data_IF_381206076485
#
_entry.id   IF_381206076485
#
_cell.length_a   1.000
_cell.length_b   1.000
_cell.length_c   1.000
_cell.angle_alpha   90.00
_cell.angle_beta   90.00
_cell.angle_gamma   90.00
#
_symmetry.space_group_name_H-M   'P 1'
#
loop_
_entity.id
_entity.type
_entity.pdbx_description
1 polymer ?
#
# COMPACT_ATOMS: atom_id res chain seq x y z
N UNK A 1 40.72 14.64 7.00
CA UNK A 1 39.91 15.95 6.78
C UNK A 1 39.27 15.03 5.26
N UNK A 2 37.80 14.73 5.86
CA UNK A 2 37.21 14.06 4.64
C UNK A 2 36.36 15.52 3.39
N UNK A 3 36.89 15.26 2.45
CA UNK A 3 35.76 15.96 1.49
C UNK A 3 34.62 15.52 1.20
N UNK A 4 33.88 16.72 1.55
CA UNK A 4 32.45 16.21 1.08
C UNK A 4 32.22 16.84 -0.05
N UNK A 5 32.14 15.90 -0.88
CA UNK A 5 31.84 16.57 -2.47
C UNK A 5 30.31 17.10 -2.22
N UNK A 6 30.63 18.11 -3.74
CA UNK A 6 28.97 19.20 -3.61
C UNK A 6 27.84 18.49 -4.13
N UNK A 7 27.18 18.53 -3.13
CA UNK A 7 25.68 17.72 -3.52
C UNK A 7 25.08 17.81 -4.85
N UNK A 8 25.06 17.55 -5.73
CA UNK A 8 24.40 17.72 -6.74
C UNK A 8 22.70 18.67 -6.27
N UNK A 9 22.01 18.84 -7.33
CA UNK A 9 20.60 19.95 -6.61
C UNK A 9 19.82 18.56 -6.29
N UNK A 10 19.44 19.07 -4.98
CA UNK A 10 18.73 18.24 -3.86
C UNK A 10 17.25 18.22 -4.52
N UNK A 11 16.60 17.11 -4.65
CA UNK A 11 15.30 16.71 -5.30
C UNK A 11 14.79 17.05 -3.76
N UNK A 12 13.47 17.66 -4.14
CA UNK A 12 12.48 18.04 -3.40
C UNK A 12 11.71 16.96 -3.28
N UNK A 13 11.50 15.84 -2.43
CA UNK A 13 10.51 15.06 -1.98
C UNK A 13 9.27 15.60 -1.34
N UNK A 14 8.26 15.14 -1.80
CA UNK A 14 6.99 15.58 -1.46
C UNK A 14 6.55 15.23 0.64
N UNK A 15 7.47 15.89 1.07
CA UNK A 15 7.30 15.71 2.33
C UNK A 15 5.78 16.02 2.64
N UNK A 16 5.03 15.37 3.86
CA UNK A 16 4.11 15.04 4.64
C UNK A 16 2.89 15.43 3.18
N UNK A 17 2.96 15.07 2.36
CA UNK A 17 2.08 14.89 1.15
C UNK A 17 1.21 13.23 1.49
N UNK A 18 -0.28 13.55 0.99
CA UNK A 18 -0.60 12.92 0.91
C UNK A 18 -1.22 12.70 -0.74
N UNK A 19 -1.09 11.41 -1.57
CA UNK A 19 -1.03 11.33 -3.10
C UNK A 19 -2.13 10.25 -2.90
N UNK A 20 -3.11 10.73 -3.52
CA UNK A 20 -3.98 9.90 -3.95
C UNK A 20 -4.09 9.34 -5.21
N UNK A 21 -3.75 7.35 -5.81
CA UNK A 21 -3.66 7.09 -6.73
C UNK A 21 -3.05 5.31 -6.50
N UNK A 22 -3.05 4.95 -7.29
CA UNK A 22 -2.41 3.60 -8.14
C UNK A 22 -0.72 3.87 -7.17
N UNK A 23 -0.90 2.80 -6.45
CA UNK A 23 0.47 2.95 -5.14
C UNK A 23 1.52 2.56 -6.37
N UNK A 24 1.64 1.44 -7.00
CA UNK A 24 2.58 1.19 -8.22
C UNK A 24 2.80 2.50 -9.03
N UNK A 25 1.68 2.81 -9.86
CA UNK A 25 1.85 4.50 -10.53
C UNK A 25 3.29 5.63 -9.88
N UNK A 26 2.37 6.06 -8.47
CA UNK A 26 2.49 6.78 -8.08
C UNK A 26 4.05 6.99 -7.79
N UNK A 27 4.59 5.83 -7.15
CA UNK A 27 5.60 5.28 -6.31
C UNK A 27 6.93 5.38 -7.77
N UNK A 28 7.21 4.93 -8.42
CA UNK A 28 7.42 4.81 -9.93
C UNK A 28 7.75 6.67 -10.22
N UNK A 29 6.66 7.14 -9.84
CA UNK A 29 7.27 8.75 -10.05
C UNK A 29 8.53 9.56 -9.07
N UNK A 30 8.53 8.33 -7.97
CA UNK A 30 9.69 9.07 -6.78
C UNK A 30 11.11 8.63 -7.07
N UNK A 31 11.89 9.60 -6.61
CA UNK A 31 13.16 9.53 -6.89
C UNK A 31 13.82 7.99 -6.61
N UNK A 32 14.24 7.15 -7.50
CA UNK A 32 14.86 6.27 -6.48
C UNK A 32 15.90 6.47 -4.93
N UNK A 33 15.67 5.66 -4.38
CA UNK A 33 16.33 5.64 -2.69
C UNK A 33 16.43 6.60 -2.40
N UNK A 34 14.84 6.94 -2.49
CA UNK A 34 14.56 8.47 -1.60
C UNK A 34 13.64 7.80 -0.36
N UNK A 35 13.42 6.63 -0.09
CA UNK A 35 12.60 6.83 1.23
C UNK A 35 13.21 5.49 2.14
N UNK A 36 13.46 6.34 3.63
CA UNK A 36 14.00 6.05 4.69
C UNK A 36 13.26 4.06 5.13
N UNK A 37 11.74 4.33 4.82
CA UNK A 37 11.06 3.25 5.36
C UNK A 37 9.98 3.07 5.14
N UNK A 38 9.57 1.99 4.98
CA UNK A 38 7.76 1.53 4.19
C UNK A 38 7.23 1.02 4.81
N UNK A 39 5.34 1.60 5.21
CA UNK A 39 4.89 0.47 6.02
C UNK A 39 3.90 0.23 5.17
N UNK A 40 3.19 -1.07 4.73
CA UNK A 40 2.73 -1.40 3.93
C UNK A 40 1.50 -2.45 4.40
N UNK A 41 0.22 -2.03 4.19
CA UNK A 41 -0.75 -2.99 4.82
C UNK A 41 -1.43 -3.36 3.52
N UNK A 42 -1.21 -4.54 2.13
CA UNK A 42 -1.41 -4.45 1.04
C UNK A 42 -3.25 -5.12 1.06
N UNK A 43 -3.83 -5.34 0.48
CA UNK A 43 -5.15 -6.47 0.48
C UNK A 43 -4.41 -7.64 0.59
N UNK A 44 -5.10 -8.55 1.63
CA UNK A 44 -5.27 -9.84 2.08
C UNK A 44 -5.46 -11.11 1.33
N UNK A 45 -6.51 -10.86 0.21
CA UNK A 45 -7.17 -11.73 -0.46
C UNK A 45 -7.91 -12.78 0.68
N UNK A 46 -8.82 -12.35 1.20
CA UNK A 46 -9.33 -12.98 2.53
C UNK A 46 -9.88 -14.36 2.12
N UNK A 47 -10.31 -14.02 0.52
CA UNK A 47 -11.43 -15.56 0.26
C UNK A 47 -12.96 -15.91 1.44
N UNK A 48 -13.03 -14.75 1.69
CA UNK A 48 -14.34 -15.03 2.59
C UNK A 48 -15.44 -15.65 2.03
N UNK A 49 -16.16 -17.25 2.19
CA UNK A 49 -17.03 -17.45 1.26
C UNK A 49 -18.02 -17.42 2.63
N UNK A 50 -19.38 -16.41 1.51
CA UNK A 50 -20.67 -16.48 2.26
C UNK A 50 -20.34 -15.43 3.10
N UNK A 51 -21.96 -15.58 3.95
CA UNK A 51 -22.32 -14.86 5.33
C UNK A 51 -21.76 -15.57 6.32
N UNK A 52 -20.93 -14.73 7.57
CA UNK A 52 -20.57 -15.18 8.84
C UNK A 52 -21.74 -14.96 10.15
N UNK A 53 -22.58 -15.67 10.79
CA UNK A 53 -23.42 -15.52 11.48
C UNK A 53 -22.46 -15.66 13.23
N UNK A 54 -22.82 -14.76 14.17
CA UNK A 54 -22.45 -14.44 15.45
C UNK A 54 -23.41 -15.39 16.46
N UNK A 55 -22.95 -16.36 17.68
CA UNK A 55 -23.98 -16.84 18.48
C UNK A 55 -25.11 -16.57 18.64
N UNK A 56 -25.13 -14.79 18.69
CA UNK A 56 -26.30 -14.37 18.79
C UNK A 56 -27.34 -13.97 17.53
N UNK A 57 -26.84 -14.88 16.38
CA UNK A 57 -27.29 -15.02 15.07
C UNK A 57 -27.21 -13.75 14.16
N UNK A 58 -26.87 -12.07 15.00
CA UNK A 58 -25.92 -11.32 14.38
C UNK A 58 -25.07 -11.70 13.39
N UNK A 59 -25.16 -10.61 11.77
CA UNK A 59 -24.21 -11.12 10.77
C UNK A 59 -23.06 -10.14 11.12
N UNK A 60 -22.09 -11.02 10.78
CA UNK A 60 -20.61 -10.37 10.79
C UNK A 60 -20.17 -9.54 9.54
N UNK A 61 -19.73 -8.11 10.01
CA UNK A 61 -19.25 -7.15 8.93
C UNK A 61 -17.71 -7.63 8.71
N UNK A 62 -17.58 -8.35 7.39
CA UNK A 62 -16.96 -8.62 6.60
C UNK A 62 -15.96 -7.90 6.15
N UNK A 63 -15.03 -8.41 5.60
CA UNK A 63 -13.81 -7.40 4.54
C UNK A 63 -14.13 -7.92 3.05
N UNK A 64 -15.61 -7.37 2.38
CA UNK A 64 -16.22 -8.23 1.33
C UNK A 64 -15.74 -7.00 0.53
N UNK A 65 -15.11 -5.87 0.47
CA UNK A 65 -14.44 -5.01 -0.18
C UNK A 65 -14.47 -5.19 -1.79
N UNK A 66 -14.33 -4.94 -2.73
CA UNK A 66 -13.85 -5.24 -4.33
C UNK A 66 -12.48 -5.41 -3.95
N UNK A 67 -11.59 -4.64 -3.46
CA UNK A 67 -10.25 -4.41 -3.57
C UNK A 67 -9.36 -5.62 -3.17
N UNK A 68 -10.38 -6.22 -2.31
CA UNK A 68 -9.13 -7.80 -1.63
C UNK A 68 -10.18 -8.92 -2.50
N UNK A 69 -10.79 -8.90 -3.38
CA UNK A 69 -11.26 -9.96 -4.51
C UNK A 69 -10.34 -9.68 -5.88
N UNK A 70 -10.11 -11.25 -5.93
CA UNK A 70 -9.09 -11.31 -6.64
C UNK A 70 -9.86 -12.51 -7.76
N UNK A 71 -9.19 -12.58 -8.76
CA UNK A 71 -9.67 -13.62 -9.93
C UNK A 71 -9.32 -15.00 -9.56
N UNK A 72 -7.74 -15.17 -9.08
CA UNK A 72 -7.08 -16.12 -8.77
C UNK A 72 -5.83 -16.04 -8.05
N UNK A 73 -4.90 -16.79 -7.39
CA UNK A 73 -3.80 -17.09 -6.28
C UNK A 73 -2.86 -16.68 -7.46
N UNK A 74 -3.07 -16.90 -8.93
CA UNK A 74 -2.02 -16.46 -9.60
C UNK A 74 -1.86 -14.54 -9.99
N UNK A 75 -2.70 -13.93 -9.63
CA UNK A 75 -2.91 -12.18 -9.86
C UNK A 75 -2.64 -12.23 -8.35
N UNK A 76 -2.65 -12.58 -7.07
CA UNK A 76 -2.27 -12.05 -5.79
C UNK A 76 -0.90 -12.44 -6.14
#
# INVERSE_FOLDING_TARGET
MVNRAKKEGSIKLPLNNIIDGDCVEVMNLLPENSIDLIFADPPYNLQLKGDLHRPDNSKVDAVDDHWDQFDSFAIY
#
